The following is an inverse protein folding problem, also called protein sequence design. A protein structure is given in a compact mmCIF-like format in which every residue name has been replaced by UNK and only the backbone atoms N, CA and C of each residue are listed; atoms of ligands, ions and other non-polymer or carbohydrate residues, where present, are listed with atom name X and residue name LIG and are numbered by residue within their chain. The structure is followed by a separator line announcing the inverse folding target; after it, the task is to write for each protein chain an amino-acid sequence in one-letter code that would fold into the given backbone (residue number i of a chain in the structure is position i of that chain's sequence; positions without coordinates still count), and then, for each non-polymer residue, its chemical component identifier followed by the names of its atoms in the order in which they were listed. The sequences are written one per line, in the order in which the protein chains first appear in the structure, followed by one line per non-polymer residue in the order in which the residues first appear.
data_IF_606095611669
#
_entry.id   IF_606095611669
#
_cell.length_a   1.000
_cell.length_b   1.000
_cell.length_c   1.000
_cell.angle_alpha   90.00
_cell.angle_beta   90.00
_cell.angle_gamma   90.00
#
_symmetry.space_group_name_H-M   'P 1'
#
loop_
_entity.id
_entity.type
_entity.pdbx_description
1 polymer ?
#
# COMPACT_ATOMS: atom_id res chain seq x y z
N UNK A 1 33.46 -31.28 6.14
CA UNK A 1 32.60 -30.25 7.58
C UNK A 1 33.70 -29.70 8.15
N UNK A 2 33.84 -28.17 8.45
CA UNK A 2 35.09 -27.69 8.89
C UNK A 2 34.27 -26.75 9.81
N UNK A 3 34.50 -26.36 11.25
CA UNK A 3 33.83 -26.16 12.27
C UNK A 3 33.69 -24.49 12.47
N UNK A 4 32.36 -23.91 13.05
CA UNK A 4 32.04 -22.89 13.10
C UNK A 4 32.40 -21.63 13.52
N UNK A 5 33.93 -21.85 13.72
CA UNK A 5 35.23 -21.08 13.93
C UNK A 5 35.72 -19.92 13.06
N UNK A 6 35.77 -20.38 11.55
CA UNK A 6 36.47 -19.90 10.61
C UNK A 6 35.83 -18.13 9.63
N UNK A 7 34.77 -17.94 9.88
CA UNK A 7 33.92 -16.73 10.09
C UNK A 7 33.53 -15.84 10.55
N UNK A 8 34.37 -15.92 11.84
CA UNK A 8 34.55 -14.81 12.84
C UNK A 8 35.78 -14.84 12.86
N UNK A 9 36.91 -14.59 11.63
CA UNK A 9 38.48 -14.40 11.64
C UNK A 9 38.55 -13.40 10.70
N UNK A 10 37.49 -12.67 10.20
CA UNK A 10 37.85 -12.35 8.60
C UNK A 10 37.50 -10.61 8.41
N UNK A 11 36.53 -10.16 9.58
CA UNK A 11 36.37 -8.43 9.47
C UNK A 11 37.18 -8.21 10.98
N UNK A 12 38.14 -7.40 10.34
CA UNK A 12 39.73 -7.46 11.44
C UNK A 12 39.02 -5.57 10.85
N UNK A 13 39.29 -4.60 11.66
CA UNK A 13 39.84 -3.10 11.83
C UNK A 13 38.69 -2.02 11.51
N UNK A 14 38.98 -0.95 12.85
CA UNK A 14 37.88 0.01 13.00
C UNK A 14 39.26 1.01 12.12
N UNK A 15 39.17 1.91 11.12
CA UNK A 15 39.69 2.84 10.93
C UNK A 15 38.53 4.59 10.69
N UNK A 16 38.83 5.42 10.78
CA UNK A 16 37.83 6.84 11.82
C UNK A 16 37.57 7.19 10.23
N UNK A 17 36.34 8.06 10.49
CA UNK A 17 35.96 8.68 9.60
C UNK A 17 35.06 8.82 8.35
N UNK A 18 34.00 9.48 8.56
CA UNK A 18 32.67 9.81 7.15
C UNK A 18 31.75 8.23 7.00
N UNK A 19 31.06 8.20 7.53
CA UNK A 19 29.72 7.47 6.90
C UNK A 19 28.90 7.07 7.55
N UNK A 20 27.33 7.65 7.42
CA UNK A 20 26.03 7.62 8.27
C UNK A 20 25.94 5.74 7.99
N UNK A 21 25.89 5.68 9.07
CA UNK A 21 25.27 4.08 9.36
C UNK A 21 23.86 3.73 8.60
N UNK A 22 23.84 3.39 7.94
CA UNK A 22 22.76 3.02 6.82
C UNK A 22 21.81 2.01 7.62
N UNK A 23 20.47 2.64 8.11
CA UNK A 23 19.79 2.18 8.88
C UNK A 23 19.47 0.86 7.81
N UNK A 24 19.68 -0.36 8.16
CA UNK A 24 19.49 -1.94 7.44
C UNK A 24 18.19 -1.52 6.49
N UNK A 25 17.65 -1.53 5.53
CA UNK A 25 16.08 -1.16 4.69
C UNK A 25 15.21 -2.45 5.27
N UNK A 26 14.53 -1.89 6.69
CA UNK A 26 13.64 -2.85 6.90
C UNK A 26 13.19 -3.72 5.51
N UNK A 27 13.26 -5.12 5.78
CA UNK A 27 13.27 -5.71 4.61
C UNK A 27 11.43 -5.46 3.85
N UNK A 28 11.92 -5.31 2.52
CA UNK A 28 10.66 -4.83 1.61
C UNK A 28 9.30 -4.94 2.10
N UNK A 29 8.65 -4.69 3.08
CA UNK A 29 6.92 -4.15 3.02
C UNK A 29 6.74 -3.98 2.00
N UNK A 30 6.66 -4.88 1.15
CA UNK A 30 5.13 -4.00 0.24
C UNK A 30 4.18 -3.84 1.13
N UNK A 31 4.20 -3.01 0.93
CA UNK A 31 3.11 -1.57 1.97
C UNK A 31 2.06 -2.58 1.55
N UNK A 32 1.22 -2.79 2.05
CA UNK A 32 -0.41 -3.53 1.88
C UNK A 32 -0.65 -2.08 2.08
N UNK A 33 -1.13 -1.46 0.88
CA UNK A 33 -1.66 0.11 1.25
C UNK A 33 -2.82 -0.36 1.65
N UNK A 34 -2.96 0.23 3.42
CA UNK A 34 -4.59 0.02 3.74
C UNK A 34 -5.38 0.11 3.08
N UNK A 35 -6.65 -0.86 3.15
CA UNK A 35 -8.33 0.24 2.32
C UNK A 35 -8.29 1.25 2.85
N UNK A 36 -8.46 1.77 3.95
CA UNK A 36 -8.13 2.92 4.65
C UNK A 36 -7.80 4.01 3.45
N UNK A 37 -6.02 3.75 3.39
CA UNK A 37 -6.04 4.66 2.70
C UNK A 37 -5.80 4.72 1.19
N UNK A 38 -7.18 3.44 0.43
CA UNK A 38 -7.45 3.45 -0.68
C UNK A 38 -8.64 4.80 -1.11
N UNK A 39 -9.65 4.32 0.23
CA UNK A 39 -11.12 5.28 0.85
C UNK A 39 -10.23 6.58 0.86
N UNK A 40 -9.29 7.02 1.21
CA UNK A 40 -8.70 8.26 1.51
C UNK A 40 -8.46 8.58 -0.25
N UNK A 41 -7.77 7.96 -0.43
CA UNK A 41 -7.36 8.44 -2.09
C UNK A 41 -8.45 8.86 -3.12
N UNK A 42 -9.57 7.65 -2.83
CA UNK A 42 -11.08 7.80 -3.71
C UNK A 42 -11.44 8.98 -3.01
N UNK A 43 -11.62 9.90 -2.07
CA UNK A 43 -12.53 10.77 -1.64
C UNK A 43 -11.51 11.97 -2.35
N UNK A 44 -10.10 11.77 -2.17
CA UNK A 44 -9.13 12.83 -2.56
C UNK A 44 -8.49 12.95 -3.91
N UNK A 45 -9.20 11.98 -4.79
CA UNK A 45 -8.85 12.00 -6.33
C UNK A 45 -9.90 10.93 -7.10
N UNK A 46 -11.20 11.33 -7.03
CA UNK A 46 -12.12 10.62 -7.31
C UNK A 46 -11.77 10.65 -8.63
N UNK A 47 -10.89 11.34 -9.56
CA UNK A 47 -11.14 11.02 -11.19
C UNK A 47 -9.97 9.93 -11.61
N UNK A 48 -9.05 9.38 -10.33
CA UNK A 48 -8.57 8.04 -10.75
C UNK A 48 -9.48 6.96 -10.42
N UNK A 49 -10.63 7.30 -10.03
CA UNK A 49 -11.66 5.71 -10.08
C UNK A 49 -12.59 5.89 -10.57
N UNK A 50 -12.56 4.75 -10.94
CA UNK A 50 -14.11 4.24 -11.66
C UNK A 50 -15.08 4.38 -10.65
N UNK A 51 -16.48 4.56 -10.78
CA UNK A 51 -17.73 4.67 -10.11
C UNK A 51 -18.48 3.56 -10.67
N UNK A 52 -18.63 2.60 -10.65
CA UNK A 52 -19.43 1.35 -11.11
C UNK A 52 -20.28 0.77 -10.43
N UNK A 53 -20.67 1.31 -8.98
CA UNK A 53 -21.88 1.29 -8.42
C UNK A 53 -23.01 1.05 -9.04
N UNK A 54 -23.31 1.57 -9.81
CA UNK A 54 -24.94 1.17 -11.27
C UNK A 54 -24.74 0.16 -12.24
N UNK A 55 -23.65 -0.32 -11.69
CA UNK A 55 -23.11 -1.34 -12.90
C UNK A 55 -23.08 -2.52 -12.71
N UNK A 56 -24.31 -3.44 -12.74
CA UNK A 56 -24.71 -5.05 -11.80
C UNK A 56 -23.30 -6.11 -12.50
N UNK A 57 -22.66 -6.07 -13.25
CA UNK A 57 -21.51 -6.85 -14.15
C UNK A 57 -20.49 -6.92 -12.64
N UNK A 58 -20.25 -6.28 -12.19
CA UNK A 58 -18.90 -5.60 -11.61
C UNK A 58 -19.78 -6.15 -10.08
N UNK A 59 -18.78 -6.85 -8.95
CA UNK A 59 -19.30 -7.14 -7.86
C UNK A 59 -18.10 -6.56 -6.68
N UNK A 60 -17.45 -4.79 -7.32
CA UNK A 60 -17.18 -4.03 -6.50
C UNK A 60 -17.34 -2.65 -6.99
N UNK A 61 -17.64 -2.04 -5.94
CA UNK A 61 -17.90 -0.54 -6.55
C UNK A 61 -17.54 0.53 -7.03
N UNK A 62 -16.05 0.28 -6.71
CA UNK A 62 -14.90 1.71 -7.37
C UNK A 62 -13.61 0.26 -7.50
N UNK A 63 -13.09 1.07 -8.49
CA UNK A 63 -11.74 0.30 -9.24
C UNK A 63 -10.73 1.71 -9.37
N UNK A 64 -9.78 1.74 -8.87
CA UNK A 64 -8.32 2.63 -9.35
C UNK A 64 -7.95 2.28 -10.51
N UNK A 65 -8.16 3.72 -11.48
CA UNK A 65 -7.99 3.55 -12.76
C UNK A 65 -6.30 2.33 -13.15
N UNK A 66 -5.19 2.96 -12.61
CA UNK A 66 -4.11 2.64 -12.57
C UNK A 66 -3.67 1.54 -12.72
N UNK A 67 -4.24 0.90 -11.04
CA UNK A 67 -3.43 0.20 -10.32
C UNK A 67 -4.79 -1.05 -9.96
N UNK A 68 -5.73 -0.94 -10.57
CA UNK A 68 -7.07 -2.74 -10.79
C UNK A 68 -7.08 -2.22 -9.10
N UNK A 69 -7.21 -1.53 -8.46
CA UNK A 69 -7.54 -1.83 -7.00
C UNK A 69 -9.42 -1.61 -6.82
N UNK A 70 -9.60 -2.88 -6.71
CA UNK A 70 -11.16 -2.27 -6.37
C UNK A 70 -11.53 -1.96 -4.69
N UNK A 71 -12.53 -1.60 -4.49
CA UNK A 71 -13.14 -1.32 -3.18
C UNK A 71 -14.44 -1.75 -3.08
N UNK A 72 -15.01 -2.22 -1.95
CA UNK A 72 -16.60 -2.48 -1.97
C UNK A 72 -16.95 -1.35 -0.79
N UNK A 73 -18.30 -0.84 -1.09
CA UNK A 73 -18.77 0.18 0.32
C UNK A 73 -19.29 -1.03 1.25
N UNK A 74 -19.36 -2.09 1.51
CA UNK A 74 -19.79 -3.03 2.27
C UNK A 74 -18.63 -3.05 3.29
N UNK A 75 -17.54 -2.61 3.21
CA UNK A 75 -15.96 -2.85 4.03
C UNK A 75 -15.36 -1.54 4.10
N UNK A 76 -16.33 -0.57 3.63
CA UNK A 76 -15.59 1.16 3.63
C UNK A 76 -15.95 1.41 4.90
N UNK A 77 -15.14 2.36 5.49
CA UNK A 77 -15.29 3.32 6.97
C UNK A 77 -16.46 3.98 6.89
N UNK A 78 -17.44 4.23 7.83
CA UNK A 78 -18.25 5.01 7.91
C UNK A 78 -18.56 6.23 7.46
N UNK A 79 -17.23 6.91 7.46
CA UNK A 79 -17.25 8.42 7.10
C UNK A 79 -17.00 8.49 6.06
N UNK A 80 -16.77 7.30 4.46
CA UNK A 80 -17.03 7.40 3.26
C UNK A 80 -17.94 7.74 2.84
N UNK A 81 -19.29 7.79 3.74
CA UNK A 81 -20.76 7.91 3.14
C UNK A 81 -21.11 8.96 2.70
N UNK A 82 -20.38 10.30 3.87
CA UNK A 82 -20.46 11.48 3.92
C UNK A 82 -19.71 12.25 2.87
N UNK A 83 -18.30 11.62 2.39
CA UNK A 83 -17.86 12.09 1.01
C UNK A 83 -17.79 11.89 -0.24
N UNK A 84 -19.15 10.95 -0.37
CA UNK A 84 -19.25 9.82 -2.19
C UNK A 84 -20.24 11.15 -2.60
N UNK A 85 -20.02 11.48 -3.37
CA UNK A 85 -21.14 11.43 -4.12
C UNK A 85 -22.34 10.60 -4.79
N UNK A 86 -23.59 10.89 -4.89
CA UNK A 86 -24.21 9.76 -4.91
C UNK A 86 -24.15 8.93 -6.37
N UNK A 87 -24.96 7.63 -6.15
CA UNK A 87 -24.18 6.94 -7.22
C UNK A 87 -24.85 7.56 -8.95
N UNK A 88 -24.35 7.17 -9.68
CA UNK A 88 -24.74 7.78 -10.99
C UNK A 88 -25.83 6.55 -11.96
N UNK A 89 -27.07 8.06 -12.28
CA UNK A 89 -27.78 7.17 -12.43
C UNK A 89 -27.72 6.10 -13.70
N UNK A 90 -28.18 4.51 -13.50
CA UNK A 90 -28.23 3.84 -14.74
C UNK A 90 -28.28 4.60 -15.83
#
# INVERSE_FOLDING_TARGET
MLPFTFLMMFFKAEDSSLGNAQKRPEGSSWRKESEEASWKNLTQNPDKWWDVRSDKLFNHDFEHKDTGKALWLSSSPDWVFEKLPPPKPL
#
